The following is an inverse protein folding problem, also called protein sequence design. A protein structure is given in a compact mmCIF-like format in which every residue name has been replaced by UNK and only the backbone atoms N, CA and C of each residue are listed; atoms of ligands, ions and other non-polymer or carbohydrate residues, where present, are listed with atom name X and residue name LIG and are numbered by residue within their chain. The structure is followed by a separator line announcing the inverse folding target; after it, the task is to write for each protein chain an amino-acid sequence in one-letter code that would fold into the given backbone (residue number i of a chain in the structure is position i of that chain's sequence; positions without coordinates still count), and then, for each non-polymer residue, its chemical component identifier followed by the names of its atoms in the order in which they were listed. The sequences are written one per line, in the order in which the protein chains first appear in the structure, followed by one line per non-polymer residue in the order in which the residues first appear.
data_IF_501002166599
#
_entry.id   IF_501002166599
#
_cell.length_a   1.000
_cell.length_b   1.000
_cell.length_c   1.000
_cell.angle_alpha   90.00
_cell.angle_beta   90.00
_cell.angle_gamma   90.00
#
_symmetry.space_group_name_H-M   'P 1'
#
loop_
_entity.id
_entity.type
_entity.pdbx_description
1 polymer ?
#
# COMPACT_ATOMS: atom_id res chain seq x y z
N UNK A 1 -1.09 25.05 -3.31
CA UNK A 1 -2.73 25.30 -2.34
C UNK A 1 -3.43 23.53 -2.00
N UNK A 2 -2.78 23.04 -0.26
CA UNK A 2 -2.83 22.17 0.24
C UNK A 2 -4.28 21.97 0.20
N UNK A 3 -4.76 20.43 -0.65
CA UNK A 3 -5.90 20.07 -0.69
C UNK A 3 -6.58 19.03 0.24
N UNK A 4 -7.39 19.75 1.45
CA UNK A 4 -7.82 19.17 2.65
C UNK A 4 -8.74 18.55 2.57
N UNK A 5 -8.72 17.41 2.40
CA UNK A 5 -9.90 16.67 2.09
C UNK A 5 -10.22 15.64 3.42
N UNK A 6 -10.97 16.58 4.43
CA UNK A 6 -12.04 15.92 5.34
C UNK A 6 -11.88 15.57 6.29
N UNK A 7 -11.05 15.39 7.60
CA UNK A 7 -11.21 14.56 8.76
C UNK A 7 -10.03 14.42 9.25
N UNK A 8 -9.03 14.78 8.11
CA UNK A 8 -7.46 14.76 9.15
C UNK A 8 -6.71 15.40 8.05
N UNK A 9 -6.10 16.01 8.85
CA UNK A 9 -4.95 17.16 8.67
C UNK A 9 -3.27 16.41 8.18
N UNK A 10 -3.21 16.22 6.95
CA UNK A 10 -2.36 14.70 5.96
C UNK A 10 -1.76 15.41 4.73
N UNK A 11 -0.48 15.61 4.95
CA UNK A 11 -0.09 16.66 3.93
C UNK A 11 0.28 15.21 2.86
N UNK A 12 0.17 15.44 1.35
CA UNK A 12 -0.05 14.18 0.48
C UNK A 12 1.59 13.86 0.06
N UNK A 13 2.74 14.14 0.72
CA UNK A 13 4.13 13.44 1.46
C UNK A 13 3.68 12.41 2.65
N UNK A 14 2.48 12.74 2.79
CA UNK A 14 2.71 11.03 4.43
C UNK A 14 1.49 10.55 3.76
N UNK A 15 0.94 10.24 2.26
CA UNK A 15 0.46 9.79 1.50
C UNK A 15 1.25 8.36 0.52
N UNK A 16 0.97 7.23 0.91
CA UNK A 16 1.43 6.09 0.42
C UNK A 16 0.36 5.50 -1.04
N UNK A 17 -0.02 5.76 -2.14
CA UNK A 17 -0.67 5.84 -3.02
C UNK A 17 -0.24 4.35 -4.41
N UNK A 18 -1.86 3.42 -4.31
CA UNK A 18 -1.35 2.58 -5.47
C UNK A 18 -1.95 2.35 -6.58
N UNK A 19 -1.58 2.52 -7.99
CA UNK A 19 -2.78 3.13 -8.82
C UNK A 19 -2.03 2.08 -9.96
N UNK A 20 -3.10 1.99 -11.04
CA UNK A 20 -3.04 0.55 -11.96
C UNK A 20 -3.01 1.54 -13.51
N UNK A 21 -3.73 2.70 -13.98
CA UNK A 21 -4.01 3.32 -14.78
C UNK A 21 -3.74 4.70 -15.08
N UNK A 22 -3.70 5.57 -16.69
CA UNK A 22 -3.07 6.18 -16.98
C UNK A 22 -3.99 7.60 -15.69
N UNK A 23 -5.20 7.48 -15.36
CA UNK A 23 -5.73 8.58 -14.91
C UNK A 23 -5.13 8.67 -13.43
N UNK A 24 -4.53 8.15 -12.39
CA UNK A 24 -3.59 7.91 -11.42
C UNK A 24 -2.21 9.06 -11.45
N UNK A 25 -2.11 8.81 -12.57
CA UNK A 25 -0.79 9.57 -13.06
C UNK A 25 -0.88 10.85 -11.77
N UNK A 26 -1.38 11.70 -11.93
CA UNK A 26 -1.48 13.37 -11.68
C UNK A 26 -1.76 13.39 -9.92
N UNK A 27 -2.16 11.62 -9.40
CA UNK A 27 -1.82 11.44 -7.82
C UNK A 27 -0.65 11.22 -7.75
N UNK A 28 -0.66 9.83 -8.27
CA UNK A 28 1.30 9.22 -8.21
C UNK A 28 2.41 10.37 -8.14
N UNK A 29 2.33 11.63 -8.97
CA UNK A 29 3.59 12.65 -9.27
C UNK A 29 3.06 13.19 -8.04
N UNK A 30 2.74 13.59 -7.17
CA UNK A 30 2.01 14.11 -5.98
C UNK A 30 2.60 13.74 -4.16
N UNK A 31 2.47 12.66 -4.56
CA UNK A 31 2.32 11.64 -2.81
C UNK A 31 3.59 11.55 -2.60
N UNK A 32 3.91 11.14 -1.44
CA UNK A 32 5.25 10.71 -0.55
C UNK A 32 5.88 10.04 -1.07
N UNK A 33 4.94 8.49 -1.55
CA UNK A 33 5.61 7.20 -2.01
C UNK A 33 4.32 6.81 -3.36
N UNK A 34 5.06 6.01 -4.14
CA UNK A 34 3.69 5.50 -4.84
C UNK A 34 4.30 4.22 -5.45
N UNK A 35 3.60 3.47 -5.74
CA UNK A 35 3.03 1.69 -5.88
C UNK A 35 2.21 1.49 -7.42
N UNK A 36 2.36 0.52 -8.32
CA UNK A 36 1.93 0.07 -8.91
C UNK A 36 1.76 -1.39 -9.33
N UNK A 37 0.27 -1.78 -9.16
CA UNK A 37 0.38 -3.63 -9.19
C UNK A 37 1.54 -4.40 -10.69
N UNK A 38 1.89 -5.24 -10.44
CA UNK A 38 2.79 -5.80 -12.06
C UNK A 38 1.97 -5.87 -13.22
N UNK A 39 1.11 -5.89 -13.56
CA UNK A 39 0.11 -5.84 -14.35
C UNK A 39 -0.53 -4.19 -15.06
N UNK A 40 -0.30 -3.30 -14.27
CA UNK A 40 -0.34 -2.21 -14.46
C UNK A 40 -0.04 -1.36 -16.02
N UNK A 41 -0.67 -0.63 -16.27
CA UNK A 41 -0.04 0.47 -17.34
C UNK A 41 0.97 0.70 -17.38
N UNK A 42 2.13 0.72 -18.78
CA UNK A 42 3.43 0.90 -18.96
C UNK A 42 3.78 1.99 -18.81
N UNK A 43 2.94 3.11 -18.89
CA UNK A 43 3.41 4.99 -18.03
C UNK A 43 3.11 4.97 -16.78
N UNK A 44 2.24 3.95 -16.03
CA UNK A 44 2.25 3.99 -14.78
C UNK A 44 3.47 3.19 -14.01
N UNK A 45 3.62 2.39 -14.43
CA UNK A 45 5.01 1.23 -14.09
C UNK A 45 6.04 2.20 -14.07
N UNK A 46 6.34 2.82 -15.54
CA UNK A 46 7.65 3.91 -15.27
C UNK A 46 7.63 5.03 -14.37
N UNK A 47 6.53 5.67 -13.84
CA UNK A 47 6.60 6.54 -13.14
C UNK A 47 6.27 6.76 -11.80
N UNK A 48 5.89 5.22 -11.11
CA UNK A 48 6.13 5.11 -9.38
C UNK A 48 7.29 4.11 -8.98
N UNK A 49 7.62 4.93 -7.73
CA UNK A 49 8.84 4.39 -6.76
C UNK A 49 8.83 3.47 -6.67
N UNK A 50 7.99 2.05 -6.76
CA UNK A 50 8.07 1.04 -6.77
C UNK A 50 6.95 -0.30 -8.11
N UNK A 51 7.33 -0.72 -8.25
CA UNK A 51 6.30 -1.54 -8.99
C UNK A 51 6.45 -2.98 -8.05
N UNK A 52 5.28 -3.37 -7.89
CA UNK A 52 4.66 -4.63 -6.89
C UNK A 52 5.26 -5.88 -7.53
N UNK A 53 5.60 -6.96 -7.21
CA UNK A 53 5.35 -8.01 -7.83
C UNK A 53 4.16 -9.37 -7.88
N UNK A 54 3.12 -8.52 -6.92
CA UNK A 54 1.58 -9.19 -7.78
C UNK A 54 0.89 -8.00 -8.57
N UNK A 55 -0.04 -9.18 -8.82
CA UNK A 55 -1.18 -8.21 -9.55
C UNK A 55 -2.12 -7.73 -9.03
N UNK A 56 -2.86 -6.69 -9.81
CA UNK A 56 -4.27 -6.22 -9.44
C UNK A 56 -5.25 -7.11 -8.82
N UNK A 57 -5.75 -6.92 -7.90
CA UNK A 57 -6.71 -7.88 -7.42
C UNK A 57 -6.07 -9.33 -6.64
N UNK A 58 -4.45 -9.26 -6.68
CA UNK A 58 -3.86 -10.89 -6.47
C UNK A 58 -3.60 -10.50 -5.27
N UNK A 59 -3.31 -9.83 -4.25
CA UNK A 59 -2.70 -9.27 -3.18
C UNK A 59 -1.58 -8.27 -3.02
N UNK A 60 -2.19 -7.87 -4.13
CA UNK A 60 -0.94 -6.58 -4.40
C UNK A 60 -0.94 -5.09 -3.12
N UNK A 61 -2.41 -4.70 -2.41
CA UNK A 61 -2.89 -4.44 -1.49
C UNK A 61 -2.11 -4.83 -0.52
N UNK A 62 -2.00 -6.12 -0.02
CA UNK A 62 -1.59 -6.92 0.84
C UNK A 62 0.12 -6.72 1.02
N UNK A 63 0.68 -6.86 -0.40
CA UNK A 63 2.32 -6.69 -0.57
C UNK A 63 2.71 -4.91 -0.16
N UNK A 64 1.64 -4.49 -0.69
CA UNK A 64 2.40 -2.88 -0.61
C UNK A 64 1.80 -2.27 1.09
N UNK A 65 0.78 -2.84 2.04
CA UNK A 65 1.11 -2.75 3.05
C UNK A 65 2.00 -3.28 4.08
N UNK A 66 2.15 -4.21 3.77
CA UNK A 66 3.45 -5.22 4.49
C UNK A 66 4.86 -4.21 4.06
N UNK A 67 4.97 -4.12 2.96
CA UNK A 67 6.27 -3.00 2.70
C UNK A 67 6.16 -1.68 3.24
N UNK A 68 5.12 -0.90 3.51
CA UNK A 68 4.93 0.08 4.47
C UNK A 68 5.36 -0.02 5.82
N UNK A 69 4.38 -0.89 6.18
CA UNK A 69 4.83 -1.60 7.50
C UNK A 69 6.63 -1.85 7.83
N UNK A 70 6.65 -2.53 7.41
CA UNK A 70 7.70 -3.18 7.43
C UNK A 70 9.06 -2.01 7.46
N UNK A 71 9.05 -1.28 6.47
CA UNK A 71 10.18 0.31 6.18
C UNK A 71 9.51 1.09 6.93
N UNK A 72 8.46 1.00 8.02
CA UNK A 72 8.16 1.93 8.93
C UNK A 72 8.91 1.33 10.33
N UNK A 73 9.55 -0.03 10.44
CA UNK A 73 10.04 -0.97 11.64
C UNK A 73 9.32 -1.47 12.11
N UNK A 74 8.36 -1.57 11.71
CA UNK A 74 6.86 -2.45 12.18
C UNK A 74 7.27 -3.74 12.16
N UNK A 75 8.12 -4.93 12.31
CA UNK A 75 7.92 -6.57 11.83
C UNK A 75 6.70 -7.39 11.28
N UNK A 76 6.35 -8.18 10.63
CA UNK A 76 5.21 -8.77 10.21
C UNK A 76 4.94 -9.45 11.36
N UNK A 77 5.64 -10.17 12.39
CA UNK A 77 5.19 -10.55 13.60
C UNK A 77 4.35 -9.79 14.36
N UNK A 78 4.69 -8.70 14.39
CA UNK A 78 3.91 -7.39 15.49
C UNK A 78 3.22 -7.32 14.51
N UNK A 79 3.10 -6.68 13.54
CA UNK A 79 2.01 -6.53 12.66
C UNK A 79 0.60 -7.07 12.78
N UNK A 80 0.89 -8.65 12.86
CA UNK A 80 -0.18 -10.06 12.52
C UNK A 80 0.18 -10.31 14.11
N UNK A 81 0.70 -9.86 15.54
CA UNK A 81 0.23 -10.22 16.65
C UNK A 81 -0.96 -10.49 17.03
N UNK A 82 -2.07 -9.10 17.18
CA UNK A 82 -3.12 -9.11 17.45
C UNK A 82 -4.36 -10.49 16.85
N UNK A 83 -3.86 -10.77 15.78
CA UNK A 83 -4.52 -11.67 14.87
C UNK A 83 -4.08 -13.30 15.46
N UNK A 84 -2.54 -13.24 15.56
CA UNK A 84 -2.22 -14.68 15.80
C UNK A 84 -2.51 -14.78 17.21
N UNK A 85 -2.69 -13.82 18.34
CA UNK A 85 -2.88 -14.27 19.40
C UNK A 85 -4.64 -14.88 20.07
N UNK A 86 -5.25 -14.18 19.08
CA UNK A 86 -6.72 -14.25 19.06
C UNK A 86 -7.35 -15.85 18.41
N UNK A 87 -6.29 -15.75 17.70
CA UNK A 87 -6.34 -17.49 16.70
C UNK A 87 -6.30 -18.59 17.77
N UNK A 88 -5.03 -18.63 18.44
CA UNK A 88 -4.55 -19.24 19.59
C UNK A 88 -5.56 -19.88 20.57
N UNK A 89 -6.56 -18.99 20.99
CA UNK A 89 -7.85 -19.32 21.55
C UNK A 89 -8.99 -20.40 20.69
N UNK A 90 -8.54 -20.48 19.46
CA UNK A 90 -9.61 -21.22 18.52
C UNK A 90 -8.93 -22.63 18.02
N UNK A 91 -9.65 -23.72 18.30
CA UNK A 91 -9.07 -25.12 17.30
C UNK A 91 -9.39 -24.84 15.80
N UNK A 92 -8.38 -24.32 15.22
CA UNK A 92 -7.99 -23.73 13.80
C UNK A 92 -8.12 -25.23 13.08
N UNK A 93 -9.12 -25.43 12.19
CA UNK A 93 -9.02 -26.87 11.37
C UNK A 93 -9.11 -26.29 10.41
N UNK A 94 -8.07 -25.93 9.10
CA UNK A 94 -7.73 -25.82 8.18
C UNK A 94 -8.58 -26.74 7.20
#
# INVERSE_FOLDING_TARGET
MPASRRGQQIDDREIAYVGDDVNDLPVIERVGVSYAPADAHHLVRARVDHVAGTAGGRGVAREVAEHVLTGAGLSLDDAYRPLLEQWRGHDVIQ
#
